data_IF_065244540429
#
_entry.id   IF_065244540429
#
_cell.length_a   1.000
_cell.length_b   1.000
_cell.length_c   1.000
_cell.angle_alpha   90.00
_cell.angle_beta   90.00
_cell.angle_gamma   90.00
#
_symmetry.space_group_name_H-M   'P 1'
#
loop_
_entity.id
_entity.type
_entity.pdbx_description
1 polymer ?
#
# COMPACT_ATOMS: atom_id res chain seq x y z
N UNK A 1 12.76 -6.06 5.41
CA UNK A 1 12.33 -7.40 4.90
C UNK A 1 13.05 -7.88 3.79
N UNK A 2 12.99 -7.08 3.01
CA UNK A 2 13.62 -7.46 1.56
C UNK A 2 15.59 -8.48 1.67
N UNK A 3 16.17 -8.30 2.88
CA UNK A 3 17.02 -9.15 3.11
C UNK A 3 17.17 -10.57 2.87
N UNK A 4 15.79 -10.99 3.93
CA UNK A 4 15.31 -12.34 3.91
C UNK A 4 15.19 -13.06 3.02
N UNK A 5 14.32 -11.95 1.78
CA UNK A 5 13.71 -12.85 0.62
C UNK A 5 15.06 -13.02 -0.48
N UNK A 6 16.60 -12.54 -0.53
CA UNK A 6 17.48 -12.88 -1.13
C UNK A 6 17.97 -13.69 -0.91
N UNK A 7 18.82 -15.24 -2.42
CA UNK A 7 18.80 -15.99 -2.13
C UNK A 7 20.46 -15.66 -2.06
N UNK A 8 20.97 -17.02 -1.35
CA UNK A 8 22.21 -16.87 -1.13
C UNK A 8 23.08 -15.57 -0.58
N UNK A 9 24.30 -15.41 -0.90
CA UNK A 9 24.77 -14.55 0.17
C UNK A 9 24.46 -12.68 -0.31
N UNK A 10 24.52 -12.27 1.08
CA UNK A 10 23.41 -10.87 0.64
C UNK A 10 24.61 -9.75 0.36
N UNK A 11 24.31 -8.95 -0.71
CA UNK A 11 24.59 -8.35 -0.50
C UNK A 11 25.12 -6.78 0.14
N UNK A 12 25.95 -5.89 -0.29
CA UNK A 12 26.64 -5.20 0.91
C UNK A 12 25.91 -4.13 0.94
N UNK A 13 25.05 -3.88 -0.17
CA UNK A 13 24.05 -2.66 -0.10
C UNK A 13 22.94 -2.71 1.28
N UNK A 14 22.59 -3.31 1.08
CA UNK A 14 21.70 -4.24 2.52
C UNK A 14 22.40 -3.99 3.63
N UNK A 15 23.59 -4.33 4.40
CA UNK A 15 24.22 -3.85 5.36
C UNK A 15 24.14 -2.31 5.55
N UNK A 16 24.23 -1.33 4.55
CA UNK A 16 24.13 0.17 4.52
C UNK A 16 22.71 0.79 4.76
N UNK A 17 21.78 -0.49 4.58
CA UNK A 17 20.44 -0.06 4.32
C UNK A 17 20.13 -0.62 6.25
N UNK A 18 20.58 -1.35 7.06
CA UNK A 18 20.51 -1.49 8.29
C UNK A 18 20.02 -0.71 9.72
N UNK A 19 20.65 0.65 9.48
CA UNK A 19 20.27 1.52 10.11
C UNK A 19 18.46 1.94 9.75
N UNK A 20 17.79 2.14 8.79
CA UNK A 20 17.03 1.92 8.95
C UNK A 20 15.86 1.21 9.28
N UNK A 21 16.36 0.10 10.04
CA UNK A 21 15.84 -0.71 10.59
C UNK A 21 14.35 0.14 12.02
N UNK A 22 15.47 1.52 12.31
CA UNK A 22 15.06 2.10 13.66
C UNK A 22 13.74 3.27 12.88
N UNK A 23 13.15 3.20 11.44
CA UNK A 23 11.74 3.67 11.20
C UNK A 23 10.95 3.30 11.79
N UNK A 24 10.69 1.61 12.08
CA UNK A 24 9.70 0.67 12.72
C UNK A 24 9.07 1.89 14.16
N UNK A 25 9.83 2.80 14.59
CA UNK A 25 9.59 3.71 16.02
C UNK A 25 8.74 4.76 15.08
N UNK A 26 8.93 5.16 14.00
CA UNK A 26 8.69 6.36 13.74
C UNK A 26 7.39 6.29 12.78
N UNK A 27 7.20 4.98 12.46
CA UNK A 27 6.03 4.12 12.08
C UNK A 27 4.87 4.36 13.12
N UNK A 28 5.51 3.31 13.68
CA UNK A 28 4.49 2.57 15.16
C UNK A 28 3.91 3.70 16.09
N UNK A 29 4.70 5.09 16.30
CA UNK A 29 4.35 6.48 17.11
C UNK A 29 3.54 7.49 15.67
N UNK A 30 3.76 7.19 14.59
CA UNK A 30 3.03 7.80 13.64
C UNK A 30 1.80 6.96 13.75
N UNK A 31 1.59 5.89 13.67
CA UNK A 31 0.39 4.58 13.07
C UNK A 31 -0.72 5.25 14.82
N UNK A 32 -0.18 5.35 16.22
CA UNK A 32 -0.59 6.05 17.52
C UNK A 32 -1.18 7.10 17.31
N UNK A 33 -0.20 8.23 16.77
CA UNK A 33 -0.98 9.85 16.66
C UNK A 33 -2.48 9.75 15.20
N UNK A 34 -2.13 9.35 14.44
CA UNK A 34 -3.40 8.84 13.37
C UNK A 34 -4.53 8.15 14.34
N UNK A 35 -4.33 7.18 15.10
CA UNK A 35 -5.19 6.37 15.96
C UNK A 35 -5.83 7.35 16.66
N UNK A 36 -5.48 8.11 17.44
CA UNK A 36 -5.35 8.87 18.35
C UNK A 36 -6.60 10.22 17.54
N UNK A 37 -5.78 10.94 16.60
CA UNK A 37 -6.48 12.04 15.49
C UNK A 37 -7.71 11.27 15.22
N UNK A 38 -8.18 10.53 14.96
CA UNK A 38 -9.55 9.83 14.78
C UNK A 38 -10.25 9.33 15.75
N UNK A 39 -10.10 9.20 16.87
CA UNK A 39 -10.58 9.01 18.49
C UNK A 39 -11.21 10.06 18.94
N UNK A 40 -9.89 10.94 18.61
CA UNK A 40 -10.27 12.22 19.71
C UNK A 40 -10.81 13.55 19.42
N UNK A 41 -10.74 13.63 17.40
CA UNK A 41 -11.25 14.92 16.63
C UNK A 41 -12.45 14.16 16.11
N UNK A 42 -14.01 14.88 16.90
CA UNK A 42 -14.99 15.06 16.51
C UNK A 42 -15.31 14.93 14.80
N UNK A 43 -14.58 15.82 14.48
CA UNK A 43 -15.07 15.73 12.77
C UNK A 43 -14.53 14.48 11.80
N UNK A 44 -13.26 14.15 11.86
CA UNK A 44 -12.63 12.48 11.72
C UNK A 44 -13.71 11.58 12.36
N UNK A 45 -13.46 11.53 13.66
CA UNK A 45 -14.63 10.34 13.85
C UNK A 45 -16.01 9.55 13.05
N UNK A 46 -16.83 11.46 13.44
CA UNK A 46 -17.65 11.62 12.61
C UNK A 46 -17.95 10.76 11.27
N UNK A 47 -16.81 10.91 10.26
CA UNK A 47 -16.81 10.62 8.64
C UNK A 47 -15.76 9.38 8.64
N UNK A 48 -15.36 8.52 9.83
CA UNK A 48 -14.54 7.15 9.80
C UNK A 48 -15.53 5.99 10.00
N UNK A 49 -15.29 5.45 9.16
CA UNK A 49 -16.13 4.26 9.02
C UNK A 49 -15.13 3.18 10.06
N UNK A 50 -15.95 1.50 10.43
CA UNK A 50 -15.13 0.66 11.61
C UNK A 50 -14.15 0.39 10.45
N UNK A 51 -13.64 -0.29 9.53
CA UNK A 51 -12.95 -0.53 9.01
C UNK A 51 -11.82 0.54 8.46
N UNK A 52 -12.13 1.64 9.15
CA UNK A 52 -10.67 2.66 8.82
C UNK A 52 -9.67 2.12 10.23
N UNK A 53 -10.53 1.68 11.49
CA UNK A 53 -10.04 1.81 12.59
C UNK A 53 -9.27 0.37 12.33
N UNK A 54 -9.93 -0.71 11.71
CA UNK A 54 -9.20 -2.03 11.56
C UNK A 54 -8.43 -2.31 11.29
N UNK A 55 -8.04 -1.62 10.19
CA UNK A 55 -6.70 -1.31 9.43
C UNK A 55 -5.95 -0.53 9.79
N UNK A 56 -5.84 0.33 10.63
CA UNK A 56 -4.84 0.74 11.32
C UNK A 56 -4.92 0.21 12.69
N UNK A 57 -5.44 -0.81 13.54
CA UNK A 57 -4.86 -0.93 14.22
C UNK A 57 -4.09 -2.83 13.74
N UNK A 58 -4.69 -3.01 12.78
CA UNK A 58 -4.19 -4.22 11.98
C UNK A 58 -2.24 -3.50 11.82
N UNK A 59 -1.98 -2.42 11.59
CA UNK A 59 -1.25 -2.20 10.93
C UNK A 59 -0.29 -1.91 11.96
N UNK A 60 -0.85 -1.32 13.35
CA UNK A 60 -0.20 -1.38 14.57
C UNK A 60 0.45 -2.26 14.90
N UNK A 61 -0.35 -3.79 14.80
CA UNK A 61 -0.04 -4.82 15.52
C UNK A 61 1.05 -5.96 15.05
N UNK A 62 0.84 -5.71 13.26
CA UNK A 62 2.35 -5.48 12.57
C UNK A 62 3.32 -4.70 12.68
N UNK A 63 3.32 -3.67 13.16
CA UNK A 63 4.24 -2.75 13.39
C UNK A 63 5.15 -3.06 14.76
N UNK A 64 4.15 -3.64 15.93
CA UNK A 64 4.65 -3.63 17.26
C UNK A 64 5.33 -4.84 17.21
N UNK A 65 4.79 -5.98 16.42
CA UNK A 65 5.08 -7.26 16.26
C UNK A 65 6.59 -7.48 15.20
N UNK A 66 6.93 -6.76 14.72
CA UNK A 66 8.20 -6.56 14.08
C UNK A 66 8.88 -6.07 14.82
N UNK A 67 8.47 -4.67 15.85
CA UNK A 67 9.78 -4.00 16.58
C UNK A 67 10.20 -4.76 17.42
N UNK A 68 9.12 -5.76 18.07
CA UNK A 68 9.22 -6.69 18.94
C UNK A 68 10.46 -7.52 18.65
N UNK A 69 10.51 -8.13 17.53
CA UNK A 69 11.58 -9.75 17.08
C UNK A 69 12.52 -8.67 16.83
N UNK A 70 12.78 -7.24 16.39
CA UNK A 70 13.89 -5.99 16.14
C UNK A 70 14.78 -5.90 17.06
N UNK A 71 14.19 -5.85 18.01
CA UNK A 71 14.80 -4.61 19.38
C UNK A 71 14.35 -5.06 20.69
N UNK A 72 13.93 -6.33 20.69
CA UNK A 72 13.69 -7.01 21.99
C UNK A 72 14.40 -8.20 22.45
N UNK A 73 15.09 -8.83 23.44
CA UNK A 73 15.52 -10.12 23.98
C UNK A 73 14.92 -11.37 23.00
N UNK A 74 13.24 -11.24 22.57
CA UNK A 74 12.63 -12.31 22.14
C UNK A 74 13.09 -12.47 20.84
N UNK A 75 14.34 -12.11 19.92
CA UNK A 75 14.23 -12.22 18.48
C UNK A 75 13.93 -13.76 17.92
N UNK A 76 13.30 -13.61 16.88
CA UNK A 76 13.22 -14.62 16.07
C UNK A 76 14.71 -15.30 15.65
N UNK A 77 14.74 -16.72 15.43
CA UNK A 77 16.46 -16.86 14.80
C UNK A 77 15.69 -16.40 13.12
N UNK A 78 16.98 -15.59 12.85
CA UNK A 78 17.02 -14.91 11.67
C UNK A 78 17.56 -15.53 10.88
N UNK A 79 18.37 -16.69 10.86
CA UNK A 79 18.61 -17.52 9.55
C UNK A 79 17.58 -18.45 9.64
N UNK A 80 16.70 -19.03 10.22
CA UNK A 80 15.71 -19.88 9.63
C UNK A 80 14.51 -18.76 9.39
N UNK A 81 14.51 -17.52 9.66
CA UNK A 81 13.65 -16.81 8.66
C UNK A 81 14.14 -16.79 7.15
N UNK A 82 15.25 -16.31 7.52
CA UNK A 82 16.47 -16.45 5.81
C UNK A 82 15.83 -17.60 4.77
N UNK A 83 16.08 -18.76 5.47
CA UNK A 83 16.00 -19.54 4.61
C UNK A 83 14.37 -19.78 4.16
N UNK A 84 13.13 -19.73 5.41
CA UNK A 84 12.30 -19.93 4.88
C UNK A 84 11.89 -18.71 3.50
N UNK A 85 11.88 -17.55 4.27
CA UNK A 85 11.38 -16.54 3.27
C UNK A 85 12.52 -16.31 1.82
N UNK A 86 14.00 -17.15 2.11
CA UNK A 86 14.27 -16.96 0.20
C UNK A 86 13.69 -18.32 -0.15
N UNK A 87 13.55 -19.29 0.73
CA UNK A 87 12.65 -20.80 -0.01
C UNK A 87 11.56 -20.41 -0.54
N UNK A 88 11.07 -19.39 -0.23
CA UNK A 88 9.86 -19.56 -0.95
C UNK A 88 9.87 -18.64 -2.40
N UNK A 89 10.61 -18.17 -2.78
CA UNK A 89 11.39 -17.15 -3.93
C UNK A 89 11.61 -18.69 -4.86
N UNK A 90 12.63 -19.57 -4.18
CA UNK A 90 13.20 -20.58 -5.30
C UNK A 90 12.17 -21.81 -5.05
N UNK A 91 11.37 -21.98 -4.64
CA UNK A 91 10.18 -23.20 -4.17
C UNK A 91 11.37 -24.35 -3.51
N UNK A 92 12.13 -23.80 -2.72
CA UNK A 92 12.45 -24.79 -1.96
C UNK A 92 12.07 -24.69 -0.08
N UNK A 93 10.90 -24.98 0.33
CA UNK A 93 10.41 -25.14 1.23
C UNK A 93 11.18 -25.46 2.30
N UNK A 94 11.36 -24.15 3.47
CA UNK A 94 12.24 -24.60 4.57
C UNK A 94 11.31 -25.14 5.66
N UNK A 95 11.65 -25.38 7.28
CA UNK A 95 10.53 -25.20 8.79
C UNK A 95 10.37 -23.61 8.60
N UNK A 96 9.07 -23.37 9.56
CA UNK A 96 8.72 -22.45 9.52
C UNK A 96 9.49 -22.43 11.13
N UNK A 97 9.56 -21.00 11.17
CA UNK A 97 9.98 -20.57 13.18
C UNK A 97 8.54 -20.36 13.46
N UNK A 98 8.69 -21.15 14.38
CA UNK A 98 7.24 -21.19 15.48
C UNK A 98 7.34 -20.42 16.95
N UNK A 99 7.99 -19.36 16.86
CA UNK A 99 8.18 -18.22 17.66
C UNK A 99 6.74 -17.10 17.67
N UNK A 100 6.22 -17.34 18.27
CA UNK A 100 4.13 -16.68 18.68
C UNK A 100 4.35 -15.18 18.05
N UNK A 101 5.44 -14.34 18.16
CA UNK A 101 5.25 -13.18 17.72
C UNK A 101 5.72 -13.25 16.41
N UNK A 102 6.90 -14.07 15.68
CA UNK A 102 6.89 -14.48 14.30
C UNK A 102 5.14 -14.73 13.58
N UNK A 103 4.70 -15.78 14.40
CA UNK A 103 3.59 -16.67 13.53
C UNK A 103 2.60 -15.12 13.68
N UNK A 104 2.54 -14.53 14.61
CA UNK A 104 1.54 -13.51 14.83
C UNK A 104 1.48 -12.21 13.90
N UNK A 105 2.74 -11.66 13.64
CA UNK A 105 3.35 -10.98 12.50
C UNK A 105 3.04 -11.46 10.99
N UNK A 106 3.19 -13.30 10.64
CA UNK A 106 3.75 -13.66 9.31
C UNK A 106 1.63 -13.71 9.16
N UNK A 107 0.92 -14.04 10.32
CA UNK A 107 -0.61 -14.38 10.11
C UNK A 107 -0.91 -12.54 9.80
N UNK A 108 -0.64 -11.76 10.39
CA UNK A 108 -1.32 -10.56 10.15
C UNK A 108 -1.17 -9.85 8.61
N UNK A 109 0.25 -10.59 8.51
CA UNK A 109 0.49 -9.71 6.89
C UNK A 109 -0.32 -10.86 5.58
N UNK A 110 0.00 -11.76 5.70
CA UNK A 110 -1.21 -12.70 5.30
C UNK A 110 -2.64 -12.27 4.93
N UNK A 111 -3.30 -12.14 5.95
CA UNK A 111 -4.31 -11.00 6.56
C UNK A 111 -4.23 -9.79 5.46
N UNK A 112 -3.39 -8.87 6.06
CA UNK A 112 -3.23 -7.57 5.33
C UNK A 112 -3.09 -8.13 3.50
N UNK A 113 -2.19 -8.74 2.90
CA UNK A 113 -2.22 -9.25 1.72
C UNK A 113 -3.70 -9.50 1.13
N UNK A 114 -4.57 -10.41 2.02
CA UNK A 114 -5.88 -10.62 1.23
C UNK A 114 -6.53 -9.78 1.36
N UNK A 115 -6.68 -8.72 1.89
CA UNK A 115 -7.26 -7.72 2.15
C UNK A 115 -7.32 -6.39 1.74
N UNK A 116 -6.01 -5.70 1.32
CA UNK A 116 -5.12 -5.26 0.52
C UNK A 116 -6.09 -4.67 -0.73
N UNK A 117 -6.61 -5.33 -1.44
CA UNK A 117 -6.77 -5.44 -2.78
C UNK A 117 -8.44 -4.24 -2.83
N UNK A 118 -9.18 -4.66 -1.42
CA UNK A 118 -10.55 -4.42 -1.42
C UNK A 118 -10.33 -3.18 -0.05
N UNK A 119 -8.97 -2.64 0.07
CA UNK A 119 -8.98 -1.86 0.92
C UNK A 119 -8.66 -0.62 0.76
N UNK A 120 -8.75 0.74 1.49
CA UNK A 120 -8.42 1.63 1.27
C UNK A 120 -6.75 1.86 0.85
N UNK A 121 -6.61 0.87 1.25
CA UNK A 121 -4.65 0.87 1.50
C UNK A 121 -4.38 1.03 -0.10
N UNK A 122 -5.30 0.66 -0.96
CA UNK A 122 -4.66 0.51 -2.72
C UNK A 122 -4.47 1.42 -3.21
N UNK A 123 -4.83 2.88 -2.46
CA UNK A 123 -4.13 4.39 -2.88
C UNK A 123 -2.80 3.97 -2.61
N UNK A 124 -1.89 3.59 -2.05
CA UNK A 124 -0.26 3.26 -2.07
C UNK A 124 0.05 3.40 -3.94
N UNK A 125 -0.58 2.14 -4.34
CA UNK A 125 0.15 1.87 -5.99
C UNK A 125 -0.86 2.71 -6.90
N UNK A 126 -1.92 3.12 -6.20
CA UNK A 126 -2.95 3.68 -7.08
C UNK A 126 -2.22 5.54 -7.90
N UNK A 127 -1.30 6.18 -7.08
CA UNK A 127 -0.69 7.18 -7.09
C UNK A 127 -0.06 6.99 -8.63
N UNK A 128 0.49 6.27 -8.33
CA UNK A 128 1.57 5.60 -10.23
C UNK A 128 0.89 5.47 -11.34
N UNK A 129 -0.72 5.51 -10.76
CA UNK A 129 -1.40 5.28 -12.42
C UNK A 129 -2.51 6.25 -12.28
N UNK A 130 -1.90 7.55 -11.30
CA UNK A 130 -3.16 8.78 -11.18
C UNK A 130 -3.01 9.20 -12.50
N UNK A 131 -4.20 9.89 -13.25
CA UNK A 131 -3.97 10.62 -14.06
C UNK A 131 -2.83 12.49 -14.45
N UNK A 132 -3.24 12.90 -13.18
CA UNK A 132 -2.94 13.85 -12.97
C UNK A 132 -1.32 13.93 -12.81
N UNK A 133 -0.64 12.45 -12.47
CA UNK A 133 0.71 12.27 -12.67
C UNK A 133 0.98 12.04 -13.91
N UNK A 134 0.41 11.11 -14.61
CA UNK A 134 1.09 10.30 -15.66
C UNK A 134 0.61 11.17 -17.03
N UNK A 135 -0.69 11.67 -17.02
CA UNK A 135 -1.35 12.18 -18.06
C UNK A 135 -0.26 13.55 -18.78
N UNK A 136 0.27 13.20 -19.57
CA UNK A 136 0.23 14.63 -20.31
C UNK A 136 -0.83 15.37 -20.70
N UNK A 137 0.10 16.89 -20.33
CA UNK A 137 -1.03 18.03 -20.94
C UNK A 137 -0.97 18.40 -21.95
N UNK A 138 -1.05 17.84 -22.91
CA UNK A 138 -0.98 18.22 -24.17
C UNK A 138 -2.43 18.13 -25.22
N UNK A 139 -3.70 18.64 -23.95
CA UNK A 139 -4.95 18.77 -24.43
C UNK A 139 -5.06 19.70 -25.32
N UNK A 140 -4.50 21.11 -25.48
CA UNK A 140 -4.26 22.04 -26.47
C UNK A 140 -3.72 22.05 -26.99
N UNK A 141 -2.41 20.93 -27.46
CA UNK A 141 -1.94 21.24 -28.73
C UNK A 141 -2.17 20.04 -29.93
N UNK A 142 -2.56 18.49 -29.17
CA UNK A 142 -3.20 17.61 -29.18
C UNK A 142 -4.61 16.94 -29.27
N UNK A 143 -6.02 17.81 -29.66
CA UNK A 143 -6.95 17.78 -29.51
C UNK A 143 -7.40 16.00 -29.75
N UNK A 144 -7.42 15.32 -28.43
CA UNK A 144 -8.69 14.22 -28.92
C UNK A 144 -10.02 14.77 -29.21
N UNK A 145 -10.21 14.57 -30.71
CA UNK A 145 -11.33 14.43 -30.97
C UNK A 145 -12.17 13.48 -31.72
N UNK A 146 -13.01 12.87 -31.49
CA UNK A 146 -13.62 11.45 -31.53
C UNK A 146 -14.19 11.71 -33.53
N UNK A 147 -14.57 10.86 -34.04
CA UNK A 147 -14.54 10.69 -35.84
C UNK A 147 -16.14 11.50 -35.71
N UNK A 148 -16.96 11.30 -34.39
CA UNK A 148 -18.10 11.82 -35.20
C UNK A 148 -17.74 13.65 -34.81
N UNK A 149 -17.46 13.91 -34.05
CA UNK A 149 -17.38 15.39 -33.71
C UNK A 149 -16.32 15.83 -34.65
N UNK A 150 -15.45 14.97 -35.28
CA UNK A 150 -14.79 15.82 -36.05
C UNK A 150 -15.53 15.97 -37.21
N UNK A 151 -16.73 15.20 -37.92
CA UNK A 151 -17.18 15.52 -39.06
C UNK A 151 -18.28 16.46 -38.93
N UNK A 152 -18.95 16.35 -37.39
CA UNK A 152 -19.98 18.06 -37.09
C UNK A 152 -19.04 18.84 -37.67
N UNK A 153 -18.15 19.27 -36.57
CA UNK A 153 -17.19 20.48 -37.19
C UNK A 153 -17.04 20.70 -38.63
N UNK A 154 -16.27 19.75 -39.78
CA UNK A 154 -16.48 19.34 -41.14
C UNK A 154 -17.18 19.99 -41.43
N UNK A 155 -18.68 19.64 -40.87
CA UNK A 155 -19.98 19.92 -41.55
C UNK A 155 -20.24 21.10 -41.22
N UNK A 156 -19.61 22.18 -40.05
CA UNK A 156 -20.12 23.25 -39.17
C UNK A 156 -21.61 23.17 -38.85
N UNK A 157 -21.90 22.04 -38.37
CA UNK A 157 -23.35 21.69 -37.84
C UNK A 157 -23.65 22.02 -37.02
N UNK A 158 -23.80 22.75 -36.19
CA UNK A 158 -24.28 23.60 -34.84
C UNK A 158 -25.64 22.16 -34.48
N UNK A 159 -25.58 21.46 -33.59
CA UNK A 159 -27.09 20.89 -33.30
C UNK A 159 -26.60 20.92 -31.62
N UNK A 160 -27.61 22.86 -31.67
CA UNK A 160 -27.41 22.95 -29.71
C UNK A 160 -28.71 22.18 -29.71
N UNK A 161 -29.96 21.93 -30.11
CA UNK A 161 -31.10 21.77 -29.99
C UNK A 161 -31.51 20.60 -29.69
N UNK A 162 -30.07 19.39 -29.57
CA UNK A 162 -30.38 18.15 -29.12
C UNK A 162 -29.41 17.84 -28.21
N UNK A 163 -29.03 18.78 -27.39
CA UNK A 163 -28.21 18.42 -26.17
C UNK A 163 -28.56 19.15 -25.58
N UNK A 164 -29.36 20.67 -25.33
CA UNK A 164 -30.40 20.62 -24.22
C UNK A 164 -31.87 20.27 -24.74
N UNK A 165 -32.10 19.10 -24.25
CA UNK A 165 -33.20 18.07 -24.33
C UNK A 165 -34.63 19.42 -24.15
N UNK A 166 -35.64 19.34 -25.41
CA UNK A 166 -36.12 20.32 -25.82
C UNK A 166 -37.20 20.22 -24.47
N UNK A 167 -37.21 21.42 -23.74
CA UNK A 167 -37.96 21.55 -22.56
C UNK A 167 -39.28 21.87 -23.35
N UNK A 168 -40.15 20.66 -23.77
CA UNK A 168 -41.83 21.05 -23.84
C UNK A 168 -42.81 20.99 -22.42
#
# INVERSE_FOLDING_TARGET
HARYFWPGDLPEIFLLVQPFKYAAFAMVIGLIGLMGRRIFVERIRYISAPSDYLMLVMLLIIGISGAVMTFTTNHTDVIMVKEFASGLITFNWADLPTEVHFLVHLFLVFVLMAIFPISKLLHVPGIFFSPTRNQVDDARKKRHISPWALKQEQEHVVKLDEALGKDE
#
